data_IF_276310238529
#
_entry.id   IF_276310238529
#
_cell.length_a   1.000
_cell.length_b   1.000
_cell.length_c   1.000
_cell.angle_alpha   90.00
_cell.angle_beta   90.00
_cell.angle_gamma   90.00
#
_symmetry.space_group_name_H-M   'P 1'
#
loop_
_entity.id
_entity.type
_entity.pdbx_description
1 polymer ?
#
# COMPACT_ATOMS: atom_id res chain seq x y z
N UNK A 1 -23.00 0.99 -15.28
CA UNK A 1 -22.83 0.94 -16.66
C UNK A 1 -22.75 2.30 -17.10
N UNK A 2 -21.45 2.90 -17.35
CA UNK A 2 -21.73 4.17 -17.65
C UNK A 2 -22.12 4.32 -19.65
N UNK A 3 -22.70 5.71 -19.42
CA UNK A 3 -23.03 5.39 -21.47
C UNK A 3 -22.12 5.56 -22.30
N UNK A 4 -20.89 5.91 -22.04
CA UNK A 4 -19.58 5.93 -22.99
C UNK A 4 -19.53 4.68 -22.98
N UNK A 5 -18.72 3.63 -22.83
CA UNK A 5 -19.16 2.40 -23.09
C UNK A 5 -19.79 1.56 -23.94
N UNK A 6 -21.46 2.00 -23.17
CA UNK A 6 -22.52 1.36 -24.26
C UNK A 6 -22.29 2.44 -25.70
N UNK A 7 -22.61 3.82 -25.48
CA UNK A 7 -22.01 3.98 -26.93
C UNK A 7 -20.95 3.65 -27.99
N UNK A 8 -19.94 3.11 -27.34
CA UNK A 8 -18.95 3.02 -28.21
C UNK A 8 -19.39 1.05 -28.84
N UNK A 9 -19.57 0.42 -27.79
CA UNK A 9 -20.12 -0.75 -28.12
C UNK A 9 -21.07 -0.94 -29.51
N UNK A 10 -22.22 0.33 -28.99
CA UNK A 10 -23.16 0.03 -30.09
C UNK A 10 -22.43 0.66 -31.62
N UNK A 11 -21.68 1.98 -31.59
CA UNK A 11 -21.20 2.03 -32.70
C UNK A 11 -20.66 1.12 -33.67
N UNK A 12 -19.40 0.64 -32.70
CA UNK A 12 -18.35 -0.69 -33.48
C UNK A 12 -19.55 -1.31 -34.24
N UNK A 13 -20.83 -2.20 -33.23
CA UNK A 13 -21.69 -3.17 -33.54
C UNK A 13 -21.99 -2.65 -34.97
N UNK A 14 -22.75 -1.69 -34.94
CA UNK A 14 -23.08 -1.17 -36.40
C UNK A 14 -22.18 -1.04 -37.92
N UNK A 15 -21.22 -0.71 -37.59
CA UNK A 15 -20.27 -0.29 -38.46
C UNK A 15 -19.99 -2.19 -38.76
N UNK A 16 -19.86 -2.96 -37.64
CA UNK A 16 -19.19 -4.00 -38.18
C UNK A 16 -20.43 -5.14 -39.05
N UNK A 17 -21.63 -4.84 -38.66
CA UNK A 17 -23.28 -5.18 -38.97
C UNK A 17 -23.24 -4.33 -40.75
N UNK A 18 -22.68 -3.49 -40.93
CA UNK A 18 -23.10 -2.28 -41.97
C UNK A 18 -21.69 -2.66 -43.29
N UNK A 19 -20.69 -3.85 -42.46
CA UNK A 19 -20.01 -3.98 -43.33
C UNK A 19 -18.96 -2.99 -43.97
N UNK A 20 -18.87 -1.68 -42.74
CA UNK A 20 -17.91 -0.77 -42.86
C UNK A 20 -16.98 -0.93 -42.24
N UNK A 21 -16.38 -1.86 -41.13
CA UNK A 21 -15.53 -2.33 -40.47
C UNK A 21 -15.19 -3.70 -40.10
N UNK A 22 -13.94 -4.41 -40.16
CA UNK A 22 -13.93 -5.74 -39.38
C UNK A 22 -13.52 -5.81 -38.27
N UNK A 23 -14.08 -5.47 -37.09
CA UNK A 23 -13.83 -5.95 -35.76
C UNK A 23 -14.03 -7.31 -34.97
N UNK A 24 -13.02 -8.08 -35.14
CA UNK A 24 -12.68 -9.19 -34.54
C UNK A 24 -11.33 -9.60 -33.59
N UNK A 25 -11.08 -8.42 -33.38
CA UNK A 25 -10.01 -7.84 -32.04
C UNK A 25 -10.09 -7.11 -30.92
N UNK A 26 -9.88 -7.18 -30.12
CA UNK A 26 -9.56 -5.93 -29.05
C UNK A 26 -8.95 -4.87 -29.35
N UNK A 27 -7.93 -5.18 -30.42
CA UNK A 27 -6.82 -3.77 -31.07
C UNK A 27 -7.58 -3.60 -32.18
N UNK A 28 -8.15 -4.49 -33.05
CA UNK A 28 -8.86 -4.15 -33.99
C UNK A 28 -10.55 -3.06 -33.66
N UNK A 29 -10.68 -3.10 -32.59
CA UNK A 29 -11.68 -2.31 -31.68
C UNK A 29 -11.59 -1.26 -31.63
N UNK A 30 -9.95 -1.22 -30.89
CA UNK A 30 -9.10 -0.06 -30.37
C UNK A 30 -9.12 0.73 -31.50
N UNK A 31 -7.96 0.64 -33.01
CA UNK A 31 -8.05 1.06 -33.85
C UNK A 31 -9.38 1.60 -34.34
N UNK A 32 -10.39 0.81 -34.47
CA UNK A 32 -11.49 1.68 -35.04
C UNK A 32 -12.20 2.97 -34.04
N UNK A 33 -12.43 2.74 -32.81
CA UNK A 33 -13.01 3.39 -31.71
C UNK A 33 -11.37 4.85 -32.13
N UNK A 34 -10.29 4.74 -32.28
CA UNK A 34 -9.73 5.81 -32.13
C UNK A 34 -9.86 6.60 -33.43
N UNK A 35 -9.64 5.93 -34.88
CA UNK A 35 -10.07 6.75 -35.73
C UNK A 35 -11.62 7.23 -36.11
N UNK A 36 -12.56 6.43 -35.51
CA UNK A 36 -13.73 7.11 -35.72
C UNK A 36 -14.44 7.99 -34.69
N UNK A 37 -14.23 7.93 -33.75
CA UNK A 37 -15.00 8.10 -32.35
C UNK A 37 -14.04 9.64 -31.80
N UNK A 38 -14.45 10.64 -32.11
CA UNK A 38 -13.67 12.04 -31.67
C UNK A 38 -14.80 12.28 -29.98
N UNK A 39 -13.42 13.17 -29.32
CA UNK A 39 -13.55 13.41 -28.13
C UNK A 39 -13.80 12.04 -26.97
N UNK A 40 -13.47 11.49 -27.62
CA UNK A 40 -13.28 9.45 -26.51
C UNK A 40 -12.18 8.99 -26.82
N UNK A 41 -11.05 9.01 -25.19
CA UNK A 41 -10.04 8.75 -25.50
C UNK A 41 -9.95 7.32 -25.52
N UNK A 42 -9.75 5.94 -26.52
CA UNK A 42 -9.44 4.80 -26.01
C UNK A 42 -7.99 4.64 -25.89
N UNK A 43 -7.97 3.42 -25.19
CA UNK A 43 -6.46 3.08 -24.41
C UNK A 43 -6.87 1.22 -25.71
N UNK A 44 -5.53 1.13 -26.13
CA UNK A 44 -5.67 -0.90 -25.78
C UNK A 44 -4.33 -0.92 -24.75
N UNK A 45 -4.24 -2.30 -24.12
CA UNK A 45 -3.48 -2.61 -23.27
C UNK A 45 -2.89 -4.06 -24.03
N UNK A 46 -2.26 -3.97 -24.71
CA UNK A 46 -1.74 -5.58 -25.14
C UNK A 46 -1.00 -6.35 -23.97
N UNK A 47 -1.65 -8.08 -24.17
CA UNK A 47 -1.20 -8.75 -22.84
C UNK A 47 0.22 -9.04 -22.25
N UNK A 48 1.39 -8.37 -23.41
CA UNK A 48 2.22 -8.42 -22.82
C UNK A 48 3.16 -7.38 -21.98
N UNK A 49 2.06 -6.16 -22.06
CA UNK A 49 2.43 -5.14 -20.98
C UNK A 49 1.61 -5.42 -20.18
N UNK A 50 0.73 -6.59 -19.86
CA UNK A 50 0.11 -7.16 -18.81
C UNK A 50 1.21 -7.64 -18.06
N UNK A 51 1.75 -8.15 -18.96
CA UNK A 51 2.84 -9.40 -18.04
C UNK A 51 3.83 -8.96 -17.22
N UNK A 52 4.65 -7.97 -18.15
CA UNK A 52 5.90 -7.06 -17.59
C UNK A 52 5.21 -6.34 -16.40
N UNK A 53 3.65 -5.30 -16.66
CA UNK A 53 3.68 -5.05 -15.45
C UNK A 53 3.58 -5.91 -13.65
N UNK A 54 2.94 -7.11 -14.04
CA UNK A 54 2.97 -8.38 -13.47
C UNK A 54 3.87 -8.67 -12.71
N UNK A 55 5.07 -8.84 -13.81
CA UNK A 55 6.50 -8.90 -13.05
C UNK A 55 7.06 -7.85 -12.32
N UNK A 56 7.03 -6.72 -12.79
CA UNK A 56 6.72 -5.11 -11.87
C UNK A 56 6.46 -4.82 -10.41
N UNK A 57 5.45 -5.80 -10.41
CA UNK A 57 4.99 -5.13 -9.00
C UNK A 57 4.21 -6.61 -8.11
N UNK A 58 5.24 -7.83 -8.60
CA UNK A 58 5.54 -9.60 -8.26
C UNK A 58 5.68 -9.40 -6.70
N UNK A 59 7.06 -8.25 -6.33
CA UNK A 59 7.29 -8.33 -5.26
C UNK A 59 6.75 -7.22 -4.03
N UNK A 60 5.64 -6.16 -4.55
CA UNK A 60 4.78 -5.56 -3.81
C UNK A 60 3.61 -6.48 -3.87
N UNK A 61 3.22 -7.61 -4.73
CA UNK A 61 2.36 -8.23 -4.80
C UNK A 61 2.30 -9.36 -3.05
N UNK A 62 3.76 -9.95 -3.22
CA UNK A 62 3.77 -10.69 -2.26
C UNK A 62 4.10 -10.46 -0.99
N UNK A 63 4.90 -9.20 -0.83
CA UNK A 63 4.86 -8.71 0.44
C UNK A 63 3.43 -7.49 0.97
N UNK A 64 2.58 -7.34 0.16
CA UNK A 64 1.31 -6.69 0.36
C UNK A 64 0.49 -7.59 1.22
N UNK A 65 -0.08 -7.23 2.58
CA UNK A 65 -1.50 -7.93 3.09
C UNK A 65 -2.38 -7.73 2.50
N UNK A 66 -3.14 -8.78 2.09
CA UNK A 66 -4.71 -8.66 1.62
C UNK A 66 -5.57 -8.15 2.72
N UNK A 67 -6.43 -6.91 1.98
CA UNK A 67 -7.72 -6.95 3.00
C UNK A 67 -8.79 -7.94 2.26
N UNK A 68 -9.22 -9.11 3.14
CA UNK A 68 -10.27 -9.64 2.65
C UNK A 68 -12.03 -8.73 2.59
N UNK A 69 -12.36 -8.81 1.35
CA UNK A 69 -13.64 -8.44 1.61
C UNK A 69 -13.83 -7.17 0.85
N UNK A 70 -12.44 -6.63 0.32
CA UNK A 70 -12.60 -4.89 -0.42
C UNK A 70 -13.55 -5.00 -1.47
N UNK A 71 -14.18 -5.83 -2.28
CA UNK A 71 -15.15 -5.94 -3.32
C UNK A 71 -16.79 -5.42 -2.14
N UNK A 72 -16.44 -5.77 -1.36
CA UNK A 72 -18.00 -5.40 -0.79
C UNK A 72 -17.74 -3.87 0.06
N UNK A 73 -16.63 -3.49 -0.22
CA UNK A 73 -16.55 -1.79 0.52
C UNK A 73 -16.56 -1.31 -0.67
N UNK A 74 -17.11 0.42 -0.52
CA UNK A 74 -17.10 1.61 -1.05
C UNK A 74 -16.65 2.80 -1.03
N UNK A 75 -15.68 2.93 0.08
CA UNK A 75 -14.58 3.24 0.70
C UNK A 75 -13.80 3.23 1.31
N UNK A 76 -12.96 3.65 1.85
CA UNK A 76 -11.58 3.01 2.37
C UNK A 76 -11.22 4.86 2.71
N UNK A 77 -10.60 4.73 4.22
CA UNK A 77 -9.83 5.84 5.16
C UNK A 77 -8.68 5.86 5.32
N UNK A 78 -7.58 5.84 4.89
CA UNK A 78 -6.66 5.95 6.32
C UNK A 78 -6.73 6.76 7.40
N UNK A 79 -6.88 5.89 8.55
CA UNK A 79 -6.81 6.58 9.62
C UNK A 79 -5.44 6.60 10.31
N UNK A 80 -3.88 6.44 10.02
CA UNK A 80 -2.91 6.51 10.55
C UNK A 80 -2.24 5.77 9.23
N UNK A 81 -0.81 5.62 9.87
CA UNK A 81 0.11 4.77 9.29
C UNK A 81 -0.02 3.46 8.77
N UNK A 82 -1.06 2.65 9.84
CA UNK A 82 -1.10 1.66 9.99
C UNK A 82 -2.25 1.26 10.14
N UNK A 83 -3.30 1.86 9.98
CA UNK A 83 -4.86 1.21 9.61
C UNK A 83 -5.58 2.18 8.98
N UNK A 84 -6.93 1.16 8.42
CA UNK A 84 -7.56 1.88 7.67
C UNK A 84 -9.05 1.66 7.84
N UNK A 85 -10.15 2.48 7.71
CA UNK A 85 -11.13 2.40 7.58
C UNK A 85 -11.89 2.13 6.37
N UNK A 86 -13.16 0.82 6.30
CA UNK A 86 -13.85 0.89 5.42
C UNK A 86 -15.38 0.87 5.49
N UNK A 87 -15.53 1.11 4.57
CA UNK A 87 -17.41 1.45 4.62
C UNK A 87 -18.12 0.69 3.57
N UNK A 88 -19.25 0.02 3.90
CA UNK A 88 -20.43 -0.38 2.78
C UNK A 88 -20.78 0.42 1.89
N UNK A 89 -21.20 1.61 2.58
CA UNK A 89 -21.59 2.65 0.81
C UNK A 89 -20.82 3.91 1.72
N UNK A 90 -20.00 4.72 0.62
CA UNK A 90 -19.30 6.04 1.07
C UNK A 90 -19.88 6.84 2.11
N UNK A 91 -20.78 7.25 2.00
CA UNK A 91 -21.78 7.94 3.05
C UNK A 91 -21.87 7.77 4.41
N UNK A 92 -21.69 6.04 5.09
CA UNK A 92 -22.06 5.41 5.88
C UNK A 92 -21.48 6.23 7.07
N UNK A 93 -22.07 6.31 8.59
CA UNK A 93 -21.42 6.42 9.42
C UNK A 93 -20.59 5.11 9.92
N UNK A 94 -21.05 4.03 9.67
CA UNK A 94 -20.60 2.81 10.18
C UNK A 94 -19.26 2.74 9.31
N UNK A 95 -18.24 2.08 9.85
CA UNK A 95 -17.43 1.31 9.15
C UNK A 95 -16.45 -0.04 10.00
N UNK A 96 -15.74 -0.56 9.23
CA UNK A 96 -15.21 -1.53 9.72
C UNK A 96 -12.77 -1.38 9.74
N UNK A 97 -12.48 -1.55 10.75
CA UNK A 97 -11.01 -0.98 10.94
C UNK A 97 -10.62 -2.19 10.64
N UNK A 98 -9.24 -1.80 9.74
CA UNK A 98 -8.28 -3.11 9.52
C UNK A 98 -6.66 -2.14 9.77
N UNK A 99 -5.98 -2.99 10.19
CA UNK A 99 -4.67 -3.23 10.32
C UNK A 99 -3.77 -3.27 9.30
N UNK A 100 -3.11 -2.80 8.58
CA UNK A 100 -2.60 -2.77 7.20
C UNK A 100 -1.13 -2.87 7.26
N UNK A 101 -0.62 -2.26 8.30
CA UNK A 101 0.64 -2.25 9.02
C UNK A 101 0.62 -2.69 10.07
N UNK A 102 1.50 -3.90 10.61
CA UNK A 102 1.51 -3.99 11.90
C UNK A 102 2.19 -2.72 12.82
N UNK A 103 1.62 -2.20 13.84
CA UNK A 103 1.89 -1.05 14.85
C UNK A 103 3.26 -1.46 15.18
N UNK A 104 4.71 -0.53 14.92
CA UNK A 104 5.64 -0.74 15.32
C UNK A 104 5.31 -1.60 17.06
N UNK A 105 5.98 -2.37 17.17
CA UNK A 105 5.67 -2.67 18.73
C UNK A 105 7.15 -2.21 19.33
N UNK A 106 6.45 -0.86 19.37
CA UNK A 106 7.49 0.56 20.45
C UNK A 106 7.63 -0.79 21.45
N UNK A 107 8.94 -1.34 21.69
CA UNK A 107 9.33 -1.86 23.47
C UNK A 107 9.46 -0.30 23.60
N UNK A 108 8.22 0.15 24.32
CA UNK A 108 8.87 1.20 25.60
C UNK A 108 9.68 0.68 26.78
N UNK A 109 10.93 0.63 26.56
CA UNK A 109 11.43 0.45 27.98
C UNK A 109 11.37 0.75 29.05
N UNK A 110 10.48 -0.13 29.70
CA UNK A 110 9.88 0.05 30.86
C UNK A 110 11.45 0.58 31.97
N UNK A 111 11.33 1.61 32.42
CA UNK A 111 12.25 1.59 33.68
C UNK A 111 12.28 0.70 34.81
N UNK A 112 11.26 -0.05 34.78
CA UNK A 112 11.12 -1.24 35.97
C UNK A 112 11.76 -2.26 35.66
N UNK A 113 11.79 -2.98 33.80
CA UNK A 113 12.49 -3.93 33.39
C UNK A 113 13.68 -3.80 33.61
N UNK A 114 14.71 -2.58 33.22
CA UNK A 114 16.14 -2.52 33.34
C UNK A 114 16.41 -2.66 34.68
N UNK A 115 17.72 -3.42 34.65
CA UNK A 115 18.56 -3.89 35.90
C UNK A 115 19.84 -3.98 35.82
N UNK A 116 20.65 -3.68 37.02
CA UNK A 116 22.00 -3.39 37.00
C UNK A 116 22.58 -4.35 36.29
N UNK A 117 23.61 -4.06 35.44
CA UNK A 117 24.53 -5.21 34.50
C UNK A 117 23.47 -5.61 32.97
N UNK A 118 21.80 -5.20 33.41
CA UNK A 118 21.60 -4.95 31.61
C UNK A 118 22.63 -4.12 30.60
N UNK A 119 22.29 -5.15 29.84
CA UNK A 119 22.86 -4.21 28.29
C UNK A 119 21.82 -3.41 27.41
N UNK A 120 21.93 -2.42 27.40
CA UNK A 120 20.95 -1.54 26.66
C UNK A 120 21.59 -0.84 24.93
N UNK A 121 20.43 -0.37 24.23
CA UNK A 121 20.99 0.47 23.34
C UNK A 121 20.87 1.98 23.53
N UNK A 122 21.95 2.89 23.62
CA UNK A 122 21.74 4.14 23.91
C UNK A 122 21.64 5.02 22.76
N UNK A 123 20.90 5.73 22.26
CA UNK A 123 20.99 6.90 21.42
C UNK A 123 22.43 8.32 21.81
N UNK A 124 23.03 8.80 21.13
CA UNK A 124 23.75 9.66 21.53
C UNK A 124 24.00 10.89 20.69
N UNK A 125 24.43 12.14 20.97
CA UNK A 125 24.30 13.32 20.61
C UNK A 125 24.83 13.59 19.14
N UNK A 126 25.74 12.25 18.50
CA UNK A 126 26.15 12.09 17.07
C UNK A 126 24.67 11.41 15.94
N UNK A 127 23.67 10.99 16.97
CA UNK A 127 22.52 10.17 16.21
C UNK A 127 22.76 8.62 16.19
N UNK A 128 24.04 8.51 16.40
CA UNK A 128 24.21 7.04 16.43
C UNK A 128 23.80 6.43 17.95
N UNK A 129 23.94 4.96 17.84
CA UNK A 129 23.20 3.82 18.38
C UNK A 129 24.51 3.36 19.64
N UNK A 130 24.68 3.13 20.15
CA UNK A 130 25.73 2.55 20.98
C UNK A 130 24.88 1.84 22.09
N UNK A 131 26.01 0.70 22.28
CA UNK A 131 25.71 -0.55 23.51
C UNK A 131 26.33 -0.22 24.92
N UNK A 132 25.56 -0.35 25.70
CA UNK A 132 26.00 0.25 26.98
C UNK A 132 25.41 -0.65 28.14
N UNK A 133 26.47 -1.16 29.23
CA UNK A 133 26.21 -2.10 30.50
C UNK A 133 25.11 -0.94 31.14
N UNK A 134 24.31 -0.89 32.04
CA UNK A 134 23.72 -0.13 33.22
C UNK A 134 24.76 -0.61 34.47
N UNK A 135 25.74 0.68 34.82
CA UNK A 135 25.73 0.18 36.08
C UNK A 135 24.89 0.71 37.50
N UNK A 136 24.58 1.46 37.55
CA UNK A 136 23.95 2.39 38.46
C UNK A 136 22.25 2.42 37.64
N UNK A 137 21.47 2.71 39.06
CA UNK A 137 19.80 3.11 38.82
C UNK A 137 19.42 3.75 39.69
N UNK A 138 19.39 5.29 39.26
CA UNK A 138 18.26 6.58 40.07
C UNK A 138 16.99 6.49 40.14
N UNK A 139 16.19 6.04 41.07
CA UNK A 139 15.02 5.98 41.27
C UNK A 139 14.23 7.17 41.55
N UNK A 140 15.12 8.07 42.09
CA UNK A 140 14.31 9.48 42.66
C UNK A 140 14.33 10.01 40.72
N UNK A 141 15.61 10.00 40.22
CA UNK A 141 15.56 10.81 38.92
C UNK A 141 14.61 9.79 37.63
N UNK A 142 14.59 8.70 37.39
CA UNK A 142 14.44 7.75 36.44
C UNK A 142 15.63 8.05 35.86
N UNK A 143 17.01 7.80 36.05
CA UNK A 143 18.34 7.54 35.08
C UNK A 143 18.90 6.65 34.94
N UNK A 144 19.54 6.51 34.26
CA UNK A 144 20.49 5.45 34.06
C UNK A 144 22.30 5.89 33.81
N UNK A 145 23.31 5.12 34.64
CA UNK A 145 24.42 5.32 34.76
C UNK A 145 24.91 4.39 33.71
N UNK A 146 25.42 5.05 32.59
CA UNK A 146 25.79 4.00 31.47
C UNK A 146 27.41 3.75 32.01
N UNK A 147 27.92 2.13 31.26
CA UNK A 147 29.12 2.15 30.70
C UNK A 147 29.02 1.56 29.29
N UNK A 148 29.73 2.05 28.55
CA UNK A 148 29.35 2.35 27.11
C UNK A 148 30.53 0.88 26.54
N UNK A 149 30.27 -0.14 25.60
CA UNK A 149 31.11 -1.11 25.01
C UNK A 149 31.92 -0.31 24.33
N UNK A 150 33.32 -0.10 24.18
CA UNK A 150 33.89 0.16 23.15
C UNK A 150 34.65 -1.32 22.33
N UNK A 151 34.56 -1.09 20.98
CA UNK A 151 35.28 -2.15 20.01
C UNK A 151 36.35 -2.55 20.62
N UNK A 152 36.77 -3.68 20.60
CA UNK A 152 38.58 -3.70 20.33
C UNK A 152 39.14 -3.54 18.85
N UNK A 153 39.72 -2.40 19.47
CA UNK A 153 40.67 -2.00 17.91
C UNK A 153 42.21 -3.01 17.44
#
# INVERSE_FOLDING_TARGET
>A
CDGIGGTLKRLARRASLQGTANIQTPESLYNWCHANVTNIQSFYVPSSEIEETEKLLEKRFKSAKPIRGTQSFHSFIPVDAYSLEARVVSCSETFKSFVVIPPPTFLSVNYQDVRVNSVIAVAYEDGKWYLANVVEKNNAAFEFKVHFYKPSG
#
